data_IF_541033130942
#
_entry.id   IF_541033130942
#
_cell.length_a   1.000
_cell.length_b   1.000
_cell.length_c   1.000
_cell.angle_alpha   90.00
_cell.angle_beta   90.00
_cell.angle_gamma   90.00
#
_symmetry.space_group_name_H-M   'P 1'
#
loop_
_entity.id
_entity.type
_entity.pdbx_description
1 polymer ?
#
# COMPACT_ATOMS: atom_id res chain seq x y z
N UNK A 1 19.31 -3.32 1.94
CA UNK A 1 18.37 -2.35 3.06
C UNK A 1 17.27 -2.45 3.02
N UNK A 2 16.44 -3.08 4.19
CA UNK A 2 14.91 -2.78 4.43
C UNK A 2 14.24 -1.85 4.40
N UNK A 3 13.01 -1.44 4.31
CA UNK A 3 12.49 -0.53 4.06
C UNK A 3 12.15 -0.02 5.10
N UNK A 4 12.22 1.08 5.93
CA UNK A 4 12.16 1.18 7.32
C UNK A 4 10.33 1.68 7.79
N UNK A 5 9.89 1.53 6.65
CA UNK A 5 8.49 2.48 6.97
C UNK A 5 8.60 3.81 7.08
N UNK A 6 7.14 4.42 6.92
CA UNK A 6 6.51 5.93 7.07
C UNK A 6 5.84 6.31 6.82
N UNK A 7 5.35 7.73 6.05
CA UNK A 7 4.26 8.44 5.98
C UNK A 7 4.25 8.56 4.35
N UNK A 8 3.50 8.34 3.59
CA UNK A 8 3.60 8.50 2.23
C UNK A 8 2.32 9.27 1.72
N UNK A 9 2.33 9.76 0.41
CA UNK A 9 1.56 10.36 0.20
C UNK A 9 1.07 10.55 -1.61
N UNK A 10 -0.26 9.32 -2.20
CA UNK A 10 -0.30 8.98 -3.20
C UNK A 10 -0.51 10.07 -3.96
N UNK A 11 -0.85 11.16 -4.18
CA UNK A 11 -1.46 12.53 -4.73
C UNK A 11 -2.10 12.37 -5.83
N UNK A 12 -3.30 11.40 -5.36
CA UNK A 12 -4.30 10.50 -6.21
C UNK A 12 -3.52 9.72 -7.44
N UNK A 13 -2.74 9.12 -6.83
CA UNK A 13 -1.88 8.44 -8.23
C UNK A 13 -2.59 7.07 -7.68
N UNK A 14 -3.36 6.12 -8.39
CA UNK A 14 -3.35 4.84 -7.53
C UNK A 14 -2.36 4.06 -7.86
N UNK A 15 -1.37 4.16 -8.57
CA UNK A 15 -0.08 3.35 -8.79
C UNK A 15 0.86 3.38 -7.79
N UNK A 16 0.85 5.06 -7.71
CA UNK A 16 1.62 5.19 -6.57
C UNK A 16 1.48 4.69 -4.74
N UNK A 17 0.03 4.39 -4.77
CA UNK A 17 -0.54 4.04 -3.72
C UNK A 17 -0.42 3.13 -3.93
N UNK A 18 -0.50 1.83 -4.92
CA UNK A 18 -0.44 0.37 -4.78
C UNK A 18 0.65 0.10 -4.61
N UNK A 19 1.72 1.05 -5.58
CA UNK A 19 3.14 0.48 -5.55
C UNK A 19 3.82 0.42 -3.85
N UNK A 20 3.52 2.15 -3.41
CA UNK A 20 4.04 1.68 -1.46
C UNK A 20 3.21 0.97 -1.05
N UNK A 21 2.06 -0.05 -1.63
CA UNK A 21 0.79 -0.56 -0.50
C UNK A 21 2.34 -1.95 -0.38
N UNK A 22 2.50 -2.71 -1.77
CA UNK A 22 3.62 -3.53 -1.91
C UNK A 22 4.99 -3.49 -0.52
N UNK A 23 5.25 -1.90 -1.13
CA UNK A 23 6.31 -1.71 -0.42
C UNK A 23 6.37 -1.78 0.87
N UNK A 24 5.41 -1.71 1.73
CA UNK A 24 4.68 -1.90 2.96
C UNK A 24 5.06 -3.54 3.31
N UNK A 25 4.83 -4.38 2.83
CA UNK A 25 4.71 -5.64 3.06
C UNK A 25 6.27 -6.25 3.45
N UNK A 26 7.21 -5.37 2.50
CA UNK A 26 8.54 -5.87 3.00
C UNK A 26 9.45 -4.95 4.06
N UNK A 27 8.48 -3.75 4.85
CA UNK A 27 9.06 -2.99 5.57
C UNK A 27 9.01 -3.33 7.09
N UNK A 28 9.77 -2.66 7.87
CA UNK A 28 10.17 -2.97 9.18
C UNK A 28 8.84 -2.40 10.22
N UNK A 29 8.69 -1.09 9.61
CA UNK A 29 7.42 -0.68 10.55
C UNK A 29 6.15 0.36 9.62
N UNK A 30 5.34 0.06 10.27
CA UNK A 30 3.81 0.51 9.71
C UNK A 30 4.33 2.00 8.56
N UNK A 31 3.86 1.34 7.38
CA UNK A 31 3.43 2.09 6.36
C UNK A 31 2.12 2.83 6.33
N UNK A 32 2.39 4.16 6.16
CA UNK A 32 0.72 4.76 6.34
C UNK A 32 0.96 5.46 4.82
N UNK A 33 -0.54 4.86 4.25
CA UNK A 33 -0.67 5.38 2.81
C UNK A 33 -1.44 6.50 2.89
N UNK A 34 -1.76 7.91 2.47
CA UNK A 34 -2.33 9.13 2.23
C UNK A 34 -3.30 8.90 0.53
N UNK A 35 -4.88 9.44 0.19
CA UNK A 35 -5.36 9.61 -0.95
C UNK A 35 -5.43 8.01 -1.43
N UNK A 36 -5.85 7.27 -0.94
CA UNK A 36 -5.83 5.83 -1.47
C UNK A 36 -7.24 5.64 -2.22
N UNK A 37 -8.47 6.57 -1.79
CA UNK A 37 -9.91 6.94 -2.55
C UNK A 37 -9.40 6.18 -4.39
N UNK A 38 -8.51 6.62 -4.72
CA UNK A 38 -8.13 6.45 -6.63
C UNK A 38 -7.86 4.97 -6.80
N UNK A 39 -7.70 4.17 -5.69
CA UNK A 39 -7.07 2.30 -5.94
C UNK A 39 -8.35 1.84 -5.92
N UNK A 40 -9.60 2.43 -5.43
CA UNK A 40 -10.96 1.65 -6.11
C UNK A 40 -11.50 1.55 -7.17
N UNK A 41 -11.27 2.94 -7.74
CA UNK A 41 -11.78 3.13 -9.28
C UNK A 41 -10.96 2.42 -10.35
N UNK A 42 -9.50 1.77 -10.15
CA UNK A 42 -9.11 1.24 -11.33
C UNK A 42 -8.62 -0.09 -10.50
N UNK A 43 -8.88 -0.75 -9.43
CA UNK A 43 -8.69 -2.18 -9.26
C UNK A 43 -9.03 -2.01 -7.37
N UNK A 44 -10.54 -2.49 -7.82
CA UNK A 44 -11.59 -2.64 -6.75
C UNK A 44 -11.07 -4.23 -5.97
N UNK A 45 -10.99 -4.32 -5.04
CA UNK A 45 -10.33 -5.47 -3.88
C UNK A 45 -9.33 -5.76 -3.56
N UNK A 46 -8.18 -4.25 -4.41
CA UNK A 46 -6.85 -4.28 -4.13
C UNK A 46 -6.58 -4.22 -2.66
N UNK A 47 -6.87 -3.96 -1.95
CA UNK A 47 -6.75 -3.98 0.04
C UNK A 47 -7.24 -5.24 0.15
N UNK A 48 -8.32 -5.87 -0.15
CA UNK A 48 -8.72 -7.25 0.63
C UNK A 48 -7.72 -8.16 0.11
N UNK A 49 -6.83 -8.30 -1.07
CA UNK A 49 -6.24 -9.36 -2.07
C UNK A 49 -4.55 -8.80 -0.76
N UNK A 50 -4.34 -7.24 -0.65
CA UNK A 50 -3.12 -7.03 0.02
C UNK A 50 -3.12 -7.65 1.63
N UNK A 51 -4.31 -7.68 1.89
CA UNK A 51 -4.72 -7.89 3.55
C UNK A 51 -4.14 -9.48 3.60
N UNK A 52 -5.10 -10.26 2.29
CA UNK A 52 -5.24 -11.72 2.75
C UNK A 52 -3.32 -12.35 2.65
N UNK A 53 -2.79 -11.70 1.25
CA UNK A 53 -1.53 -11.87 1.27
C UNK A 53 0.04 -11.32 2.58
N UNK A 54 -0.66 -10.24 3.47
CA UNK A 54 -0.27 -10.13 4.56
C UNK A 54 -0.23 -10.80 6.06
N UNK A 55 -1.42 -11.81 5.53
CA UNK A 55 -1.35 -12.67 6.73
C UNK A 55 -1.01 -14.42 6.53
N UNK A 56 0.19 -14.18 5.65
CA UNK A 56 0.61 -15.74 5.28
C UNK A 56 1.94 -15.60 5.92
N UNK A 57 2.35 -14.43 5.95
CA UNK A 57 3.39 -13.67 6.79
C UNK A 57 4.08 -13.54 8.09
#
# INVERSE_FOLDING_TARGET
KQLSGGHVTSFGDHRIAMSMAVAALGSVNEVKIDDTACTETSFPGFWDLLTLISKDS
#
